data_IF_340756593332
#
_entry.id   IF_340756593332
#
_cell.length_a   1.000
_cell.length_b   1.000
_cell.length_c   1.000
_cell.angle_alpha   90.00
_cell.angle_beta   90.00
_cell.angle_gamma   90.00
#
_symmetry.space_group_name_H-M   'P 1'
#
loop_
_entity.id
_entity.type
_entity.pdbx_description
1 polymer ?
#
# COMPACT_ATOMS: atom_id res chain seq x y z
N UNK A 1 -21.10 -0.98 13.40
CA UNK A 1 -19.78 0.29 14.32
C UNK A 1 -20.83 0.22 15.42
N UNK A 2 -20.02 0.38 16.36
CA UNK A 2 -20.92 0.28 17.91
C UNK A 2 -20.68 1.50 18.00
N UNK A 3 -21.42 2.60 18.26
CA UNK A 3 -21.33 4.14 19.11
C UNK A 3 -20.91 4.43 20.10
N UNK A 4 -19.82 5.08 20.28
CA UNK A 4 -19.66 4.90 22.14
C UNK A 4 -19.66 6.39 22.45
N UNK A 5 -20.47 6.57 23.60
CA UNK A 5 -20.86 8.31 23.86
C UNK A 5 -19.73 8.07 25.33
N UNK A 6 -18.89 9.34 25.22
CA UNK A 6 -17.99 9.53 26.56
C UNK A 6 -18.38 11.31 26.83
N UNK A 7 -18.59 11.25 27.80
CA UNK A 7 -18.89 12.80 28.32
C UNK A 7 -17.27 13.23 29.00
N UNK A 8 -16.99 14.25 28.28
CA UNK A 8 -15.62 14.82 28.74
C UNK A 8 -15.96 15.79 29.38
N UNK A 9 -15.11 16.21 30.75
CA UNK A 9 -15.25 17.23 31.40
C UNK A 9 -14.54 18.17 30.66
N UNK A 10 -14.70 19.44 31.41
CA UNK A 10 -14.92 20.72 30.79
C UNK A 10 -13.67 21.49 32.40
N UNK A 11 -12.38 20.54 32.20
CA UNK A 11 -11.33 20.80 33.14
C UNK A 11 -10.69 22.18 33.35
N UNK A 12 -10.93 23.14 32.10
CA UNK A 12 -10.22 24.49 32.08
C UNK A 12 -10.57 25.51 30.71
N UNK A 13 -10.19 26.28 30.96
CA UNK A 13 -11.09 27.29 29.79
C UNK A 13 -10.77 27.36 28.70
N UNK A 14 -9.19 26.82 28.22
CA UNK A 14 -9.12 26.22 26.91
C UNK A 14 -9.78 25.14 26.44
N UNK A 15 -10.43 23.95 26.99
CA UNK A 15 -10.83 22.43 26.84
C UNK A 15 -12.51 23.44 26.60
N UNK A 16 -12.73 24.14 27.66
CA UNK A 16 -14.54 25.24 27.26
C UNK A 16 -14.11 25.72 25.92
N UNK A 17 -13.23 26.63 25.62
CA UNK A 17 -13.22 27.37 24.72
C UNK A 17 -12.96 26.52 23.46
N UNK A 18 -12.68 25.16 23.03
CA UNK A 18 -12.23 24.37 21.69
C UNK A 18 -13.92 23.40 22.13
N UNK A 19 -14.64 23.56 23.02
CA UNK A 19 -15.49 22.90 23.27
C UNK A 19 -16.63 23.72 22.49
N UNK A 20 -16.64 24.87 22.92
CA UNK A 20 -17.61 25.81 22.00
C UNK A 20 -17.73 26.00 20.52
N UNK A 21 -16.34 25.56 19.63
CA UNK A 21 -16.50 25.78 18.75
C UNK A 21 -17.44 25.08 17.62
N UNK A 22 -18.13 26.22 16.91
CA UNK A 22 -19.42 25.88 15.52
C UNK A 22 -18.85 25.15 14.70
N UNK A 23 -19.63 23.99 13.94
CA UNK A 23 -19.02 23.30 12.86
C UNK A 23 -18.35 23.96 11.98
N UNK A 24 -19.06 25.37 11.54
CA UNK A 24 -18.16 26.66 10.74
C UNK A 24 -16.46 26.47 11.10
N UNK A 25 -16.34 26.73 12.38
CA UNK A 25 -15.49 26.93 12.87
C UNK A 25 -14.51 25.86 12.80
N UNK A 26 -14.73 24.50 12.62
CA UNK A 26 -14.09 23.15 12.61
C UNK A 26 -13.66 23.00 11.16
N UNK A 27 -12.16 22.84 10.46
CA UNK A 27 -11.94 23.03 10.15
C UNK A 27 -11.18 21.00 9.86
N UNK A 28 -11.12 20.27 8.85
CA UNK A 28 -10.26 19.36 8.42
C UNK A 28 -10.03 19.50 7.01
N UNK A 29 -8.94 18.15 6.92
CA UNK A 29 -8.18 17.96 5.33
C UNK A 29 -8.90 16.89 4.71
N UNK A 30 -9.50 16.99 3.96
CA UNK A 30 -9.70 15.72 2.81
C UNK A 30 -8.46 15.24 2.04
N UNK A 31 -8.46 14.25 2.25
CA UNK A 31 -7.19 13.30 1.72
C UNK A 31 -7.51 12.49 0.28
N UNK A 32 -6.63 12.09 0.00
CA UNK A 32 -6.56 11.69 -1.66
C UNK A 32 -6.01 9.77 -1.10
N UNK A 33 -7.23 9.19 -1.05
CA UNK A 33 -7.13 7.57 -0.46
C UNK A 33 -6.75 6.76 -1.99
N UNK A 34 -6.51 7.26 -3.08
CA UNK A 34 -6.24 6.52 -4.19
C UNK A 34 -4.72 6.51 -4.24
N UNK A 35 -3.74 7.54 -3.85
CA UNK A 35 -2.68 7.51 -3.90
C UNK A 35 -2.09 6.35 -3.22
N UNK A 36 -0.79 5.63 -3.29
CA UNK A 36 -0.47 4.77 -3.00
C UNK A 36 0.67 4.96 -2.13
N UNK A 37 0.47 6.11 -1.08
CA UNK A 37 0.99 6.18 -0.02
C UNK A 37 0.35 6.55 1.45
N UNK A 38 1.06 6.34 2.95
CA UNK A 38 1.33 6.49 4.12
C UNK A 38 -0.15 7.04 4.24
N UNK A 39 -1.26 7.23 4.98
CA UNK A 39 -2.16 8.24 5.33
C UNK A 39 -1.85 9.30 5.46
N UNK A 40 -0.36 9.52 6.24
CA UNK A 40 0.09 10.87 7.01
C UNK A 40 0.48 11.72 5.33
N UNK A 41 0.82 10.84 4.63
CA UNK A 41 1.84 12.02 3.57
C UNK A 41 0.76 11.66 2.04
N UNK A 42 -0.42 10.91 2.59
CA UNK A 42 -1.63 11.23 1.12
C UNK A 42 -1.59 12.71 0.90
N UNK A 43 -1.69 13.24 -0.53
CA UNK A 43 -2.35 14.71 -0.69
C UNK A 43 -3.50 15.02 -0.45
N UNK A 44 -3.59 16.47 0.00
CA UNK A 44 -4.45 17.18 1.19
C UNK A 44 -4.92 17.60 0.03
N UNK A 45 -6.22 17.13 -0.85
CA UNK A 45 -7.42 17.63 -2.02
C UNK A 45 -7.87 18.86 -1.78
N UNK A 46 -8.32 18.97 -0.61
CA UNK A 46 -8.90 20.51 0.37
C UNK A 46 -8.99 20.48 1.62
N UNK A 47 -9.12 21.90 2.29
CA UNK A 47 -9.28 22.14 3.55
C UNK A 47 -10.78 22.20 3.77
N UNK A 48 -11.69 21.95 4.63
CA UNK A 48 -13.37 22.04 4.45
C UNK A 48 -13.62 22.29 6.05
N UNK A 49 -14.45 22.91 6.14
CA UNK A 49 -15.74 23.08 7.46
C UNK A 49 -16.37 21.70 7.96
N UNK A 50 -16.28 21.47 9.25
CA UNK A 50 -17.44 20.21 9.28
C UNK A 50 -19.16 20.81 8.96
N UNK A 51 -19.19 21.92 8.79
CA UNK A 51 -20.47 22.42 8.29
C UNK A 51 -20.42 22.54 6.86
N UNK A 52 -19.60 22.30 5.93
CA UNK A 52 -19.91 21.55 4.61
C UNK A 52 -19.40 20.27 4.67
N UNK A 53 -19.13 19.58 5.46
CA UNK A 53 -18.98 17.96 5.36
C UNK A 53 -20.43 17.61 5.53
N UNK A 54 -21.48 18.15 6.93
CA UNK A 54 -23.14 17.98 7.22
C UNK A 54 -23.51 18.45 6.50
N UNK A 55 -23.38 19.22 5.69
CA UNK A 55 -24.34 19.96 4.44
C UNK A 55 -24.69 18.57 3.62
N UNK A 56 -23.90 17.31 3.40
CA UNK A 56 -24.50 16.30 2.42
C UNK A 56 -23.56 16.64 1.16
N UNK A 57 -22.63 17.34 1.02
CA UNK A 57 -22.00 17.47 0.11
C UNK A 57 -20.54 18.55 0.31
N UNK A 58 -19.50 17.97 -1.02
CA UNK A 58 -18.49 18.54 -0.62
C UNK A 58 -17.86 18.81 -2.48
N UNK A 59 -17.54 20.21 -2.57
CA UNK A 59 -17.24 20.32 -3.88
C UNK A 59 -15.78 19.87 -4.08
N UNK A 60 -15.15 19.25 -4.76
CA UNK A 60 -13.61 18.97 -5.37
C UNK A 60 -13.62 18.77 -6.75
N UNK A 61 -12.32 19.63 -6.89
CA UNK A 61 -11.93 20.03 -8.47
C UNK A 61 -12.91 20.47 -8.80
N UNK A 62 -14.53 21.23 -8.61
CA UNK A 62 -15.78 21.34 -9.44
C UNK A 62 -16.34 20.67 -9.85
N UNK A 63 -16.41 19.50 -9.13
CA UNK A 63 -17.58 18.55 -8.91
C UNK A 63 -18.35 18.02 -7.22
N UNK A 64 -19.42 18.04 -7.47
CA UNK A 64 -19.94 17.61 -6.07
C UNK A 64 -20.12 16.52 -5.45
N UNK A 65 -19.13 15.99 -4.20
CA UNK A 65 -18.98 14.76 -4.06
C UNK A 65 -19.67 14.69 -2.62
N UNK A 66 -21.00 13.62 -2.77
CA UNK A 66 -21.59 13.21 -1.48
C UNK A 66 -20.66 12.90 -0.18
N UNK A 67 -21.12 13.68 1.00
CA UNK A 67 -20.31 13.38 2.50
C UNK A 67 -21.36 12.50 3.55
N UNK A 68 -21.04 12.00 4.27
CA UNK A 68 -21.81 11.36 5.14
C UNK A 68 -21.24 10.81 6.06
N UNK A 69 -21.76 11.44 7.39
CA UNK A 69 -20.82 10.60 8.38
C UNK A 69 -20.82 9.10 8.82
N UNK A 70 -19.86 8.25 9.15
CA UNK A 70 -19.68 6.74 9.70
C UNK A 70 -20.83 6.10 10.26
N UNK A 71 -21.05 7.64 10.99
CA UNK A 71 -21.88 7.15 12.28
C UNK A 71 -23.22 7.97 12.64
N UNK A 72 -24.46 7.52 12.63
CA UNK A 72 -25.44 7.66 12.61
C UNK A 72 -25.36 9.21 13.84
N UNK A 73 -25.84 10.71 13.19
CA UNK A 73 -25.60 11.65 14.05
C UNK A 73 -26.80 11.93 14.43
N UNK A 74 -28.02 11.33 14.44
CA UNK A 74 -29.73 11.26 14.96
C UNK A 74 -29.04 10.66 16.09
N UNK A 75 -28.87 9.42 16.13
CA UNK A 75 -28.47 8.36 17.43
C UNK A 75 -27.21 9.05 18.19
N UNK A 76 -26.09 9.72 17.91
CA UNK A 76 -25.13 10.29 18.93
C UNK A 76 -25.75 11.68 19.62
N UNK A 77 -27.22 12.23 18.85
CA UNK A 77 -27.49 13.31 19.45
C UNK A 77 -28.65 12.60 20.68
N UNK A 78 -29.30 11.55 20.64
CA UNK A 78 -30.26 11.04 21.34
C UNK A 78 -28.94 10.31 22.43
N UNK A 79 -27.99 9.91 22.51
CA UNK A 79 -27.42 9.21 23.62
C UNK A 79 -26.79 10.76 24.21
N UNK A 80 -26.29 12.14 23.39
CA UNK A 80 -25.94 13.20 24.46
C UNK A 80 -26.90 13.16 25.49
N UNK A 81 -28.54 13.43 24.93
CA UNK A 81 -29.62 14.15 25.62
C UNK A 81 -29.83 12.95 26.76
N UNK A 82 -29.74 11.51 26.74
CA UNK A 82 -29.92 10.86 27.68
C UNK A 82 -29.03 10.63 29.05
N UNK A 83 -27.40 11.37 28.31
CA UNK A 83 -25.97 10.57 29.26
C UNK A 83 -26.42 12.58 30.20
N UNK A 84 -26.76 13.41 29.14
CA UNK A 84 -26.82 15.17 30.37
C UNK A 84 -28.10 14.91 31.31
N UNK A 85 -29.12 13.97 30.63
CA UNK A 85 -30.01 13.58 31.30
C UNK A 85 -30.01 12.63 32.43
N UNK A 86 -29.03 12.01 32.72
CA UNK A 86 -28.20 11.20 33.70
C UNK A 86 -27.72 12.20 34.47
N UNK A 87 -26.50 12.83 33.94
CA UNK A 87 -25.90 14.01 34.97
C UNK A 87 -26.70 14.89 35.62
N UNK A 88 -28.13 15.46 35.09
CA UNK A 88 -28.69 15.98 35.60
C UNK A 88 -29.49 15.66 36.87
N UNK A 89 -29.95 14.84 36.66
CA UNK A 89 -30.61 13.58 37.70
C UNK A 89 -29.79 13.14 38.82
N UNK A 90 -28.50 13.11 38.82
CA UNK A 90 -27.23 12.32 39.53
C UNK A 90 -27.04 11.18 39.81
N UNK A 91 -28.12 10.35 38.11
CA UNK A 91 -27.76 9.18 38.29
C UNK A 91 -26.46 8.52 37.39
N UNK A 92 -25.80 9.74 37.15
CA UNK A 92 -24.13 9.45 36.11
C UNK A 92 -23.37 9.49 37.13
N UNK A 93 -22.67 8.37 37.87
CA UNK A 93 -22.00 8.67 38.77
C UNK A 93 -20.18 8.24 38.23
N UNK A 94 -19.08 9.48 38.78
CA UNK A 94 -17.94 8.92 38.67
C UNK A 94 -17.26 7.77 39.09
N UNK A 95 -16.69 6.80 38.15
CA UNK A 95 -15.59 6.01 38.27
C UNK A 95 -14.77 6.14 38.84
N UNK A 96 -14.11 5.33 40.11
CA UNK A 96 -12.65 5.55 40.69
C UNK A 96 -11.58 5.23 39.41
N UNK A 97 -10.50 6.63 39.08
CA UNK A 97 -9.73 6.37 38.11
C UNK A 97 -9.17 4.57 37.98
N UNK A 98 -9.33 4.18 36.96
CA UNK A 98 -8.74 3.29 37.03
C UNK A 98 -7.18 2.74 36.85
N UNK A 99 -6.67 3.53 36.13
CA UNK A 99 -5.32 3.75 36.19
C UNK A 99 -4.99 5.74 35.96
N UNK A 100 -3.98 5.90 36.66
CA UNK A 100 -3.23 7.46 36.18
C UNK A 100 -2.81 7.34 35.00
N UNK A 101 -2.78 8.08 34.07
CA UNK A 101 -2.25 8.42 32.38
C UNK A 101 -0.60 8.36 32.79
N UNK A 102 -0.15 7.84 31.85
CA UNK A 102 1.44 7.50 32.40
C UNK A 102 2.30 8.97 31.85
N UNK A 103 2.52 9.90 32.93
CA UNK A 103 3.34 11.18 33.05
C UNK A 103 4.76 10.98 32.19
N UNK A 104 5.03 9.60 32.22
CA UNK A 104 5.94 9.54 30.54
C UNK A 104 5.36 8.38 29.62
N UNK A 105 5.09 8.54 28.67
CA UNK A 105 4.71 8.22 27.89
C UNK A 105 6.08 7.51 27.26
N UNK A 106 6.76 6.52 27.87
CA UNK A 106 7.59 5.62 26.68
C UNK A 106 6.79 5.33 25.42
N UNK A 107 6.52 5.91 24.74
CA UNK A 107 6.42 5.47 23.49
C UNK A 107 7.54 4.63 23.27
N UNK A 108 6.61 3.64 22.94
CA UNK A 108 7.13 2.13 22.44
C UNK A 108 6.41 2.38 21.15
N UNK A 109 7.63 3.10 20.28
CA UNK A 109 7.22 3.37 18.85
C UNK A 109 6.79 1.65 18.23
N UNK A 110 5.86 1.46 17.82
CA UNK A 110 5.65 0.72 16.88
C UNK A 110 7.34 -0.28 16.36
N UNK A 111 7.52 -1.22 16.98
CA UNK A 111 8.85 -1.70 16.91
C UNK A 111 8.96 -1.50 15.76
N UNK A 112 9.85 -0.86 14.95
CA UNK A 112 10.09 -0.76 13.29
C UNK A 112 10.31 -1.98 13.05
N UNK A 113 10.07 -2.87 12.86
CA UNK A 113 10.34 -4.33 12.74
C UNK A 113 10.92 -4.23 10.88
N UNK A 114 12.18 -3.46 10.83
CA UNK A 114 13.71 -3.19 10.11
C UNK A 114 13.21 -2.32 8.89
N UNK A 115 13.18 -1.50 8.57
CA UNK A 115 13.04 -0.85 7.20
C UNK A 115 12.65 -1.75 5.89
N UNK A 116 11.62 -1.31 5.70
CA UNK A 116 10.79 -2.12 4.81
C UNK A 116 11.66 -2.51 3.74
N UNK A 117 12.16 -3.65 3.17
CA UNK A 117 13.06 -4.06 1.77
C UNK A 117 12.45 -3.08 0.81
N UNK A 118 13.19 -2.38 0.00
CA UNK A 118 12.82 -1.90 -1.31
C UNK A 118 13.07 -3.19 -2.26
N UNK A 119 13.12 -3.34 -3.70
CA UNK A 119 13.12 -3.82 -4.85
C UNK A 119 14.78 -3.97 -4.80
N UNK A 120 15.40 -2.93 -5.27
CA UNK A 120 16.74 -2.43 -5.39
C UNK A 120 17.65 -3.60 -4.51
N UNK A 121 17.01 -3.67 -3.02
CA UNK A 121 17.41 -4.25 -1.73
C UNK A 121 17.55 -5.40 -1.79
N UNK A 122 16.71 -6.42 -2.57
CA UNK A 122 16.56 -7.87 -2.40
C UNK A 122 16.86 -8.12 -4.51
N UNK A 123 16.44 -7.15 -5.68
CA UNK A 123 16.83 -7.63 -6.74
C UNK A 123 18.46 -8.33 -7.19
N UNK A 124 18.09 -8.99 -8.00
CA UNK A 124 19.75 -9.35 -8.84
C UNK A 124 19.76 -8.56 -9.90
N UNK A 125 21.02 -7.98 -10.01
CA UNK A 125 21.53 -7.05 -10.79
C UNK A 125 22.06 -7.44 -12.20
N UNK A 126 22.58 -8.85 -11.78
CA UNK A 126 22.75 -9.63 -13.21
C UNK A 126 21.96 -10.24 -13.62
N UNK A 127 21.42 -9.60 -14.73
CA UNK A 127 20.29 -10.07 -15.52
C UNK A 127 20.25 -10.73 -16.51
N UNK A 128 20.58 -11.98 -16.58
CA UNK A 128 20.60 -12.26 -18.25
C UNK A 128 19.24 -11.88 -18.89
N UNK A 129 19.61 -11.47 -20.35
CA UNK A 129 18.33 -11.16 -20.92
C UNK A 129 18.70 -11.95 -22.77
N UNK A 130 17.54 -12.06 -23.46
CA UNK A 130 17.48 -12.76 -24.88
C UNK A 130 17.24 -11.39 -25.50
N UNK A 131 16.93 -11.61 -26.41
CA UNK A 131 16.83 -10.78 -27.69
C UNK A 131 15.70 -11.77 -28.70
N UNK A 132 14.37 -10.63 -28.93
CA UNK A 132 13.46 -11.34 -29.92
C UNK A 132 13.81 -12.27 -30.86
N UNK A 133 14.84 -12.12 -31.47
CA UNK A 133 15.79 -12.68 -32.52
C UNK A 133 16.17 -14.13 -32.12
N UNK A 134 16.49 -14.35 -30.93
CA UNK A 134 17.35 -15.04 -30.24
C UNK A 134 16.09 -16.57 -30.87
N UNK A 135 16.52 -17.29 -30.92
CA UNK A 135 16.59 -19.19 -31.03
C UNK A 135 15.89 -19.69 -30.12
N UNK A 136 15.11 -20.71 -29.72
CA UNK A 136 14.43 -21.02 -28.26
C UNK A 136 15.64 -21.87 -28.23
N UNK A 137 16.52 -22.69 -28.79
CA UNK A 137 17.58 -23.20 -28.21
C UNK A 137 18.21 -22.63 -27.57
N UNK A 138 18.73 -21.48 -27.96
CA UNK A 138 19.90 -20.59 -27.91
C UNK A 138 19.14 -19.91 -26.30
N UNK A 139 18.02 -19.91 -25.59
CA UNK A 139 17.30 -19.34 -24.97
C UNK A 139 17.48 -20.33 -23.48
N UNK A 140 16.83 -21.77 -24.13
CA UNK A 140 16.85 -22.81 -23.20
C UNK A 140 18.49 -23.44 -22.65
N UNK A 141 19.20 -22.80 -23.51
CA UNK A 141 20.79 -23.69 -22.93
C UNK A 141 21.22 -22.20 -22.00
N UNK A 142 20.68 -20.87 -22.50
CA UNK A 142 21.15 -19.73 -21.33
C UNK A 142 20.23 -19.85 -19.92
N UNK A 143 19.22 -20.33 -20.25
CA UNK A 143 18.46 -21.07 -18.96
C UNK A 143 19.56 -21.78 -17.55
N UNK A 144 19.83 -23.25 -18.72
CA UNK A 144 20.18 -23.96 -18.00
C UNK A 144 21.46 -23.31 -17.20
N UNK A 145 22.32 -23.07 -17.93
CA UNK A 145 24.14 -22.77 -17.85
C UNK A 145 24.08 -21.30 -16.59
N UNK A 146 23.18 -20.90 -16.48
CA UNK A 146 22.81 -19.66 -15.89
C UNK A 146 22.30 -19.88 -14.59
N UNK A 147 21.15 -21.14 -14.52
CA UNK A 147 20.22 -21.56 -13.72
C UNK A 147 19.27 -20.89 -13.13
N UNK A 148 18.77 -20.16 -13.79
CA UNK A 148 17.45 -19.11 -14.06
C UNK A 148 16.34 -19.67 -14.98
N UNK A 149 15.20 -19.42 -14.60
CA UNK A 149 14.03 -19.58 -15.08
C UNK A 149 13.42 -18.54 -15.66
N UNK A 150 13.54 -17.52 -15.41
CA UNK A 150 12.90 -16.16 -16.30
C UNK A 150 14.17 -15.66 -16.62
N UNK A 151 13.49 -15.03 -18.32
CA UNK A 151 14.52 -14.42 -19.12
C UNK A 151 13.69 -13.03 -19.82
N UNK A 152 14.12 -11.96 -19.41
CA UNK A 152 13.63 -10.69 -19.69
C UNK A 152 14.05 -11.09 -21.12
N UNK A 153 12.97 -10.45 -22.06
CA UNK A 153 13.62 -9.96 -23.50
C UNK A 153 13.66 -8.86 -23.77
N UNK A 154 14.79 -8.05 -24.75
CA UNK A 154 14.96 -6.81 -24.63
C UNK A 154 15.51 -6.56 -26.02
N UNK A 155 15.21 -5.09 -26.47
CA UNK A 155 16.38 -4.65 -27.57
C UNK A 155 17.28 -4.23 -27.57
N UNK A 156 17.75 -3.40 -28.58
CA UNK A 156 18.99 -3.21 -28.48
C UNK A 156 19.40 -2.28 -27.43
N UNK A 157 18.64 -1.27 -26.76
CA UNK A 157 18.69 -0.29 -26.13
C UNK A 157 18.61 -1.41 -24.52
N UNK A 158 18.48 -2.08 -24.28
CA UNK A 158 17.99 -2.85 -23.03
C UNK A 158 16.50 -2.30 -22.75
N UNK A 159 15.36 -1.79 -23.42
CA UNK A 159 14.55 -2.04 -22.96
C UNK A 159 13.24 -3.02 -23.18
N UNK A 160 12.62 -3.33 -22.08
CA UNK A 160 11.53 -4.39 -22.11
C UNK A 160 10.73 -4.44 -22.85
N UNK A 161 10.39 -5.46 -24.14
CA UNK A 161 9.61 -5.98 -24.57
C UNK A 161 8.82 -7.36 -24.64
N UNK A 162 9.45 -8.24 -23.55
CA UNK A 162 8.95 -9.59 -23.12
C UNK A 162 8.85 -10.34 -22.13
N UNK A 163 8.98 -11.10 -21.82
CA UNK A 163 9.38 -12.51 -20.69
C UNK A 163 9.35 -13.54 -21.07
N UNK A 164 10.44 -14.62 -20.74
CA UNK A 164 10.01 -15.81 -21.76
C UNK A 164 10.40 -16.64 -19.86
N UNK A 165 9.45 -17.60 -19.85
CA UNK A 165 10.19 -18.57 -18.92
C UNK A 165 10.35 -20.23 -18.86
N UNK A 166 10.84 -20.98 -18.43
CA UNK A 166 11.29 -22.43 -18.67
C UNK A 166 9.72 -23.17 -18.95
N UNK A 167 8.99 -22.54 -18.49
CA UNK A 167 7.71 -23.76 -19.14
C UNK A 167 6.95 -22.54 -20.28
N UNK A 168 7.52 -21.42 -20.67
CA UNK A 168 7.06 -21.18 -21.96
C UNK A 168 7.86 -22.00 -22.93
N UNK A 169 9.14 -22.06 -22.90
CA UNK A 169 9.76 -22.95 -23.66
C UNK A 169 9.39 -24.41 -23.61
N UNK A 170 8.96 -24.94 -22.72
CA UNK A 170 8.41 -26.46 -22.33
C UNK A 170 6.90 -26.64 -23.58
N UNK A 171 6.41 -25.61 -23.08
CA UNK A 171 5.20 -25.07 -24.24
C UNK A 171 5.13 -24.94 -25.89
N UNK A 172 6.27 -24.54 -26.10
CA UNK A 172 6.85 -23.92 -27.50
C UNK A 172 7.31 -25.60 -28.15
N UNK A 173 7.99 -26.28 -27.53
CA UNK A 173 8.47 -27.47 -28.10
C UNK A 173 7.19 -28.71 -28.28
N UNK A 174 6.06 -28.73 -27.48
CA UNK A 174 5.09 -29.14 -27.36
C UNK A 174 4.35 -29.00 -28.16
N UNK A 175 4.52 -27.52 -28.79
CA UNK A 175 4.00 -27.21 -30.29
C UNK A 175 4.36 -26.78 -31.42
N UNK A 176 5.65 -27.23 -31.19
CA UNK A 176 6.56 -27.08 -32.31
C UNK A 176 6.57 -25.15 -32.52
N UNK A 177 6.63 -24.74 -32.24
CA UNK A 177 7.06 -23.19 -32.05
C UNK A 177 8.65 -23.15 -32.24
N UNK A 178 9.23 -22.27 -33.13
CA UNK A 178 10.78 -22.10 -33.49
C UNK A 178 11.03 -20.48 -33.12
N UNK A 179 10.62 -19.83 -32.90
CA UNK A 179 10.35 -18.20 -32.72
C UNK A 179 9.99 -17.95 -31.26
N UNK A 180 11.22 -17.52 -30.96
CA UNK A 180 10.96 -16.48 -29.47
C UNK A 180 9.87 -15.63 -29.20
N UNK A 181 9.82 -14.66 -30.29
CA UNK A 181 8.76 -13.77 -30.28
C UNK A 181 6.97 -14.16 -30.30
N UNK A 182 6.93 -15.68 -30.94
CA UNK A 182 5.63 -16.34 -30.68
C UNK A 182 5.61 -16.81 -29.35
N UNK A 183 6.46 -16.91 -28.78
CA UNK A 183 6.05 -17.91 -27.21
C UNK A 183 6.48 -16.60 -25.72
N UNK A 184 7.03 -15.45 -26.31
CA UNK A 184 7.36 -14.49 -24.97
C UNK A 184 5.92 -13.84 -24.83
N UNK A 185 5.90 -13.31 -22.95
CA UNK A 185 4.82 -12.69 -22.99
C UNK A 185 5.14 -11.43 -23.05
N UNK A 186 4.52 -10.69 -23.94
CA UNK A 186 4.40 -8.86 -23.91
C UNK A 186 4.16 -8.29 -23.13
N UNK A 187 3.04 -8.67 -22.67
CA UNK A 187 2.16 -7.87 -20.93
C UNK A 187 3.08 -7.94 -20.02
N UNK A 188 4.36 -8.27 -19.40
CA UNK A 188 5.39 -8.55 -18.47
C UNK A 188 4.91 -7.26 -17.50
N UNK A 189 4.55 -7.90 -16.59
CA UNK A 189 4.09 -7.34 -15.07
C UNK A 189 5.74 -6.74 -14.79
N UNK A 190 5.92 -5.60 -14.38
CA UNK A 190 7.08 -4.82 -13.90
C UNK A 190 7.07 -4.64 -12.69
N UNK A 191 8.32 -4.36 -11.95
CA UNK A 191 8.49 -3.55 -10.81
C UNK A 191 9.64 -2.42 -10.98
N UNK A 192 9.75 -1.43 -9.94
CA UNK A 192 10.95 -0.17 -9.84
C UNK A 192 11.51 -0.57 -8.71
N UNK A 193 12.36 -0.19 -8.85
CA UNK A 193 13.77 -0.50 -7.68
C UNK A 193 13.14 0.22 -6.63
N UNK A 194 12.58 1.55 -6.54
CA UNK A 194 12.35 2.18 -5.07
C UNK A 194 10.54 1.19 -4.90
N UNK A 195 10.53 0.51 -5.04
CA UNK A 195 9.08 0.20 -4.83
C UNK A 195 8.88 -1.18 -3.26
N UNK A 196 8.14 -0.93 -2.82
CA UNK A 196 7.97 -2.21 -1.81
C UNK A 196 7.88 -3.53 -1.78
N UNK A 197 9.28 -4.43 -1.42
CA UNK A 197 8.91 -5.90 -2.24
C UNK A 197 7.74 -6.88 -2.02
N UNK A 198 7.03 -6.31 0.04
CA UNK A 198 5.38 -6.81 -0.18
C UNK A 198 4.68 -6.17 -1.12
N UNK A 199 4.73 -5.13 -1.50
CA UNK A 199 3.64 -4.49 -2.70
C UNK A 199 4.10 -5.44 -3.84
N UNK A 200 5.20 -5.97 -4.54
CA UNK A 200 5.33 -7.01 -5.54
C UNK A 200 5.40 -8.13 -5.50
N UNK A 201 5.65 -8.77 -4.07
CA UNK A 201 5.06 -10.23 -4.25
C UNK A 201 3.80 -10.47 -4.46
N UNK A 202 2.87 -9.82 -3.36
CA UNK A 202 1.14 -9.22 -4.11
C UNK A 202 0.95 -9.13 -4.96
N UNK A 203 1.75 -8.58 -5.53
CA UNK A 203 1.12 -8.87 -7.44
C UNK A 203 1.93 -9.76 -8.11
N UNK A 204 2.73 -10.03 -7.63
CA UNK A 204 2.94 -11.74 -8.25
C UNK A 204 2.16 -12.73 -8.05
N UNK A 205 1.95 -12.74 -6.65
CA UNK A 205 0.53 -14.01 -6.28
C UNK A 205 -0.73 -13.63 -6.79
N UNK A 206 -0.84 -12.78 -6.73
CA UNK A 206 -1.95 -12.16 -7.57
C UNK A 206 -2.38 -12.61 -9.59
N UNK A 207 -0.94 -12.16 -9.84
CA UNK A 207 -1.10 -12.55 -11.20
C UNK A 207 -0.45 -13.67 -11.50
N UNK A 208 -0.33 -14.61 -10.54
CA UNK A 208 0.47 -16.21 -10.46
C UNK A 208 1.62 -16.66 -11.08
N UNK A 209 2.62 -15.88 -11.06
CA UNK A 209 3.68 -15.60 -11.22
C UNK A 209 5.07 -15.47 -10.55
N UNK A 210 6.33 -16.24 -10.82
CA UNK A 210 7.34 -16.50 -9.92
C UNK A 210 8.56 -15.30 -9.80
N UNK A 211 8.35 -14.54 -10.89
CA UNK A 211 9.58 -13.36 -11.16
C UNK A 211 8.77 -12.04 -12.16
N UNK A 212 9.67 -10.83 -11.76
CA UNK A 212 9.46 -9.80 -12.38
C UNK A 212 10.39 -9.27 -12.78
N UNK A 213 10.57 -8.15 -13.92
CA UNK A 213 11.53 -7.57 -14.06
C UNK A 213 11.78 -6.43 -13.25
N UNK A 214 12.78 -6.10 -13.17
CA UNK A 214 12.99 -4.18 -12.45
C UNK A 214 13.42 -3.52 -13.58
N UNK A 215 12.42 -2.43 -13.96
CA UNK A 215 13.03 -1.73 -14.69
C UNK A 215 12.77 -0.38 -14.09
N UNK A 216 13.95 0.77 -15.37
CA UNK A 216 13.85 2.28 -14.66
C UNK A 216 12.77 3.04 -15.36
N UNK A 217 12.63 4.52 -15.39
CA UNK A 217 11.69 5.18 -16.11
C UNK A 217 12.10 5.11 -17.33
N UNK A 218 13.05 4.99 -18.10
CA UNK A 218 12.65 4.48 -19.47
C UNK A 218 12.40 2.91 -20.09
N UNK A 219 11.88 2.40 -19.17
CA UNK A 219 11.57 0.92 -19.35
C UNK A 219 13.02 0.10 -19.74
N UNK A 220 13.84 0.60 -19.18
CA UNK A 220 15.33 -0.22 -19.31
C UNK A 220 15.60 -1.48 -18.28
N UNK A 221 15.25 -2.86 -18.42
CA UNK A 221 15.70 -3.72 -17.49
C UNK A 221 17.48 -3.44 -16.74
N UNK A 222 16.74 -3.08 -15.59
CA UNK A 222 17.68 -2.89 -14.30
C UNK A 222 17.99 -4.04 -13.29
N UNK A 223 16.98 -4.77 -12.97
CA UNK A 223 17.39 -6.35 -12.41
C UNK A 223 16.15 -7.48 -12.81
N UNK A 224 16.19 -8.05 -11.83
CA UNK A 224 15.06 -8.85 -11.87
C UNK A 224 14.82 -9.64 -10.57
N UNK A 225 13.61 -9.50 -9.88
CA UNK A 225 12.83 -9.98 -8.87
C UNK A 225 12.11 -11.39 -9.03
N UNK A 226 12.69 -12.48 -7.85
CA UNK A 226 11.89 -13.79 -8.12
C UNK A 226 11.47 -14.09 -6.82
N UNK A 227 10.92 -14.81 -6.81
CA UNK A 227 10.51 -15.29 -5.19
C UNK A 227 11.53 -16.27 -4.77
N UNK A 228 12.18 -17.07 -5.16
CA UNK A 228 13.65 -17.10 -4.73
C UNK A 228 14.67 -16.25 -4.47
N UNK A 229 14.62 -15.27 -4.61
CA UNK A 229 15.70 -14.12 -4.20
C UNK A 229 14.91 -13.66 -3.11
N UNK A 230 13.37 -13.27 -3.30
CA UNK A 230 12.53 -12.94 -1.52
C UNK A 230 13.04 -14.01 -0.69
N UNK A 231 12.77 -15.45 -0.68
CA UNK A 231 12.74 -16.20 0.20
C UNK A 231 14.46 -16.33 0.57
N UNK A 232 15.36 -15.90 -0.14
CA UNK A 232 16.42 -15.93 0.22
C UNK A 232 17.09 -14.89 0.97
N UNK A 233 16.41 -13.58 1.03
CA UNK A 233 16.32 -12.73 1.84
C UNK A 233 15.70 -12.31 3.23
N UNK A 234 14.84 -13.19 3.02
CA UNK A 234 13.71 -13.10 4.25
C UNK A 234 14.33 -14.33 4.90
N UNK A 235 14.76 -15.95 4.87
CA UNK A 235 15.06 -16.77 5.33
C UNK A 235 16.59 -16.65 5.55
N UNK A 236 17.37 -15.40 5.63
CA UNK A 236 18.68 -15.35 5.43
C UNK A 236 19.02 -14.48 6.71
N UNK A 237 19.19 -14.75 8.05
CA UNK A 237 20.12 -14.98 8.84
C UNK A 237 19.74 -15.89 10.43
N UNK A 238 20.77 -17.05 10.35
CA UNK A 238 21.02 -17.60 11.32
C UNK A 238 21.67 -16.63 12.42
N UNK A 239 21.66 -16.05 13.17
CA UNK A 239 22.67 -15.26 14.78
C UNK A 239 23.77 -16.30 14.72
N UNK A 240 24.67 -16.59 14.34
CA UNK A 240 25.83 -16.85 14.65
C UNK A 240 26.95 -15.51 15.44
#
# INVERSE_FOLDING_TARGET
YVGIGIPIPIINMRVAETASLRDEDIYVKIRDYGAPLRPDLRPVVRKVSYAELRSGKVTINGRDVPSSPLSSYKMALEIAEVLKKWILEGEFFLTEPVEPLPKYREVKPMKLRRRELTVQDVMRRDVVTASPEDDIKTVAKKLVERGVDHLPVVDKDSRLLGIVTSWDLAKAIAQGSERLEEIMTRRVITAYGDESVDVVVRRMAQHNISGVPVVDRFKRVVGILTTDDVSRRLVGRPTG
#
